data_IF_782555327479
#
_entry.id   IF_782555327479
#
_cell.length_a   1.000
_cell.length_b   1.000
_cell.length_c   1.000
_cell.angle_alpha   90.00
_cell.angle_beta   90.00
_cell.angle_gamma   90.00
#
_symmetry.space_group_name_H-M   'P 1'
#
loop_
_entity.id
_entity.type
_entity.pdbx_description
1 polymer ?
#
# COMPACT_ATOMS: atom_id res chain seq x y z
N UNK A 1 -8.01 1.32 51.94
CA UNK A 1 -9.12 2.60 51.55
C UNK A 1 -9.73 2.94 50.10
N UNK A 2 -10.78 2.66 49.61
CA UNK A 2 -11.10 2.43 48.07
C UNK A 2 -11.24 4.67 47.59
N UNK A 3 -9.97 4.64 46.37
CA UNK A 3 -9.95 5.90 46.02
C UNK A 3 -11.72 6.10 45.00
N UNK A 4 -12.88 6.72 45.66
CA UNK A 4 -13.73 7.02 44.48
C UNK A 4 -13.25 7.34 43.39
N UNK A 5 -13.57 6.87 42.09
CA UNK A 5 -13.30 7.10 40.97
C UNK A 5 -13.92 8.17 40.39
N UNK A 6 -13.82 9.74 40.47
CA UNK A 6 -13.83 10.93 39.90
C UNK A 6 -14.87 10.92 38.61
N UNK A 7 -16.31 10.82 38.26
CA UNK A 7 -16.85 11.38 37.32
C UNK A 7 -16.44 12.51 36.93
N UNK A 8 -16.13 11.98 35.89
CA UNK A 8 -15.72 12.88 34.33
C UNK A 8 -17.07 13.64 34.13
N UNK A 9 -17.04 15.07 33.95
CA UNK A 9 -18.53 15.39 33.21
C UNK A 9 -18.58 15.40 32.01
N UNK A 10 -19.82 15.39 31.30
CA UNK A 10 -19.93 15.66 29.81
C UNK A 10 -19.22 16.40 28.71
N UNK A 11 -18.78 17.71 29.29
CA UNK A 11 -17.93 18.16 28.60
C UNK A 11 -16.11 17.70 28.29
N UNK A 12 -15.90 17.45 29.91
CA UNK A 12 -14.47 16.38 29.71
C UNK A 12 -14.35 15.65 28.90
N UNK A 13 -15.37 14.74 28.91
CA UNK A 13 -15.40 13.70 27.64
C UNK A 13 -15.53 13.79 26.05
N UNK A 14 -16.36 14.96 25.80
CA UNK A 14 -17.03 15.72 24.42
C UNK A 14 -15.64 16.14 24.18
N UNK A 15 -14.95 16.92 24.88
CA UNK A 15 -13.43 17.65 24.58
C UNK A 15 -12.55 16.73 24.37
N UNK A 16 -12.45 15.81 25.62
CA UNK A 16 -11.87 14.32 25.17
C UNK A 16 -11.87 13.91 24.18
N UNK A 17 -13.17 13.59 23.12
CA UNK A 17 -13.21 12.80 21.94
C UNK A 17 -13.06 13.39 21.03
N UNK A 18 -13.29 14.80 21.27
CA UNK A 18 -12.83 15.58 19.62
C UNK A 18 -11.73 15.74 19.91
N UNK A 19 -10.59 16.24 20.86
CA UNK A 19 -9.14 16.22 20.93
C UNK A 19 -8.92 14.74 20.07
N UNK A 20 -9.38 13.26 20.47
CA UNK A 20 -8.62 12.12 19.83
C UNK A 20 -8.97 12.15 18.22
N UNK A 21 -10.30 12.83 18.02
CA UNK A 21 -10.81 12.97 17.01
C UNK A 21 -9.68 13.53 15.71
N UNK A 22 -9.62 15.18 16.23
CA UNK A 22 -8.48 16.04 15.33
C UNK A 22 -7.21 15.52 15.59
N UNK A 23 -6.67 14.71 16.47
CA UNK A 23 -5.55 14.10 16.65
C UNK A 23 -5.57 12.82 15.32
N UNK A 24 -6.29 12.29 15.43
CA UNK A 24 -6.53 10.92 14.25
C UNK A 24 -6.37 11.84 12.95
N UNK A 25 -7.13 12.60 12.87
CA UNK A 25 -7.16 13.57 11.43
C UNK A 25 -6.21 14.04 10.87
N UNK A 26 -5.11 14.05 12.02
CA UNK A 26 -3.70 14.96 11.65
C UNK A 26 -2.43 14.03 11.18
N UNK A 27 -2.93 12.38 11.36
CA UNK A 27 -2.09 11.61 10.69
C UNK A 27 -2.04 11.27 9.77
N UNK A 28 -0.95 10.74 8.94
CA UNK A 28 -0.88 10.40 7.87
C UNK A 28 -1.85 9.52 7.62
N UNK A 29 -2.52 9.25 6.33
CA UNK A 29 -3.79 8.30 5.93
C UNK A 29 -3.45 6.82 6.50
N UNK A 30 -2.24 6.41 5.90
CA UNK A 30 -1.53 5.44 5.83
C UNK A 30 -1.24 4.93 7.24
N UNK A 31 -1.26 5.70 8.54
CA UNK A 31 -0.80 5.41 10.16
C UNK A 31 -2.63 5.03 10.61
N UNK A 32 -3.82 5.94 10.00
CA UNK A 32 -4.75 5.53 10.43
C UNK A 32 -5.66 4.52 10.08
N UNK A 33 -4.89 3.97 8.50
CA UNK A 33 -5.67 2.80 8.33
C UNK A 33 -4.84 1.78 8.72
N UNK A 34 -3.41 1.42 9.19
CA UNK A 34 -2.91 0.60 10.30
C UNK A 34 -3.34 0.40 11.41
N UNK A 35 -4.05 1.21 12.31
CA UNK A 35 -4.54 1.51 13.05
C UNK A 35 -5.64 1.00 13.27
N UNK A 36 -6.99 1.09 12.37
CA UNK A 36 -8.11 0.76 11.68
C UNK A 36 -7.87 -0.55 11.66
N UNK A 37 -7.15 -1.39 10.63
CA UNK A 37 -6.92 -2.46 10.19
C UNK A 37 -6.22 -3.50 11.52
N UNK A 38 -5.44 -3.08 12.54
CA UNK A 38 -4.59 -3.66 13.74
C UNK A 38 -5.78 -3.82 14.61
N UNK A 39 -6.18 -2.71 15.13
CA UNK A 39 -7.85 -2.60 15.63
C UNK A 39 -8.46 -3.48 16.14
N UNK A 40 -8.82 -4.02 14.85
CA UNK A 40 -9.91 -5.00 14.38
C UNK A 40 -9.33 -6.10 14.65
N UNK A 41 -8.09 -6.69 14.03
CA UNK A 41 -7.64 -7.67 13.91
C UNK A 41 -7.30 -7.87 15.40
N UNK A 42 -6.79 -7.51 16.29
CA UNK A 42 -6.58 -7.59 17.79
C UNK A 42 -7.62 -7.36 18.50
N UNK A 43 -8.86 -6.75 18.47
CA UNK A 43 -10.18 -6.66 19.15
C UNK A 43 -9.50 -5.13 20.07
N UNK A 44 -8.94 -4.38 19.50
CA UNK A 44 -8.78 -3.50 20.49
C UNK A 44 -9.89 -2.12 20.55
N UNK A 45 -9.99 -1.79 22.03
CA UNK A 45 -11.27 -1.02 21.93
C UNK A 45 -11.58 0.18 21.75
N UNK A 46 -9.88 0.95 21.55
CA UNK A 46 -9.62 1.93 20.76
C UNK A 46 -8.20 1.96 20.16
N UNK A 47 -7.87 3.17 19.12
CA UNK A 47 -6.33 3.21 19.07
C UNK A 47 -6.41 4.79 19.43
N UNK A 48 -4.96 5.04 19.52
CA UNK A 48 -4.56 6.38 20.11
C UNK A 48 -3.44 7.18 18.98
N UNK A 49 -3.55 7.83 18.65
CA UNK A 49 -2.61 8.83 17.92
C UNK A 49 -1.54 9.39 19.21
N UNK A 50 0.13 9.09 18.73
CA UNK A 50 1.24 9.63 19.28
C UNK A 50 2.34 10.60 18.67
N UNK A 51 2.29 10.15 17.35
CA UNK A 51 3.54 11.02 16.82
C UNK A 51 2.66 12.33 16.10
N UNK A 52 2.08 13.04 16.65
CA UNK A 52 1.17 14.28 16.47
C UNK A 52 1.81 15.50 17.26
N UNK A 53 1.93 16.76 16.51
CA UNK A 53 2.43 17.85 16.89
C UNK A 53 2.10 18.02 18.47
N UNK A 54 3.15 18.28 19.79
CA UNK A 54 2.59 18.51 20.99
C UNK A 54 2.68 17.43 22.00
N UNK A 55 2.69 15.99 21.60
CA UNK A 55 3.08 14.45 22.33
C UNK A 55 4.43 14.76 22.85
N UNK A 56 4.87 15.09 23.85
CA UNK A 56 5.99 14.88 24.51
C UNK A 56 6.81 13.03 24.15
N UNK A 57 5.89 12.22 23.61
CA UNK A 57 5.76 10.81 23.98
C UNK A 57 6.09 10.22 22.74
N UNK A 58 5.80 11.46 21.42
CA UNK A 58 6.17 11.01 19.91
C UNK A 58 7.20 10.12 19.51
N UNK A 59 7.30 8.76 19.79
CA UNK A 59 8.04 7.58 19.72
C UNK A 59 8.11 6.45 19.19
N UNK A 60 6.50 6.39 19.12
CA UNK A 60 5.77 5.82 18.18
C UNK A 60 4.38 6.28 17.32
N UNK A 61 3.84 6.07 16.45
CA UNK A 61 2.94 6.32 15.33
C UNK A 61 1.46 6.35 16.54
N UNK A 62 1.19 5.48 16.51
CA UNK A 62 0.06 5.10 17.41
C UNK A 62 0.12 4.09 18.91
N UNK A 63 -1.27 4.21 20.22
CA UNK A 63 -1.30 2.70 20.58
C UNK A 63 -2.48 2.22 20.21
N UNK A 64 -2.42 1.13 20.33
CA UNK A 64 -4.10 0.17 20.43
C UNK A 64 -3.96 -0.27 22.16
N UNK A 65 -5.24 0.30 22.35
CA UNK A 65 -5.74 -0.14 24.06
C UNK A 65 -6.34 -1.09 24.10
N UNK A 66 -5.94 -2.17 24.49
CA UNK A 66 -6.93 -3.15 24.83
C UNK A 66 -8.10 -3.45 25.47
N UNK A 67 -9.08 -4.22 25.56
CA UNK A 67 -10.31 -4.21 26.46
C UNK A 67 -9.69 -4.40 27.96
N UNK A 68 -8.70 -5.27 28.34
CA UNK A 68 -8.17 -5.22 29.88
C UNK A 68 -6.98 -4.14 29.96
N UNK A 69 -7.04 -2.94 29.31
CA UNK A 69 -6.11 -1.70 29.36
C UNK A 69 -4.83 -1.62 29.06
N UNK A 70 -4.53 -2.89 28.32
CA UNK A 70 -2.93 -3.17 28.24
C UNK A 70 -2.95 -2.46 26.75
N UNK A 71 -2.00 -1.75 26.48
CA UNK A 71 -1.34 -0.84 25.37
C UNK A 71 0.14 -1.46 24.45
N UNK A 72 -0.79 -1.68 23.44
CA UNK A 72 0.48 -1.71 22.31
C UNK A 72 0.80 -0.93 21.21
N UNK A 73 2.23 -0.79 21.14
CA UNK A 73 2.92 0.62 20.64
C UNK A 73 2.72 0.01 19.74
N UNK A 74 2.64 1.00 18.40
CA UNK A 74 2.62 0.68 17.01
C UNK A 74 3.91 2.13 16.10
N UNK A 75 4.69 0.85 15.79
CA UNK A 75 5.46 2.29 14.27
C UNK A 75 4.70 1.65 13.28
N UNK A 76 4.55 2.35 12.19
CA UNK A 76 3.94 2.63 10.46
C UNK A 76 4.89 2.95 9.91
N UNK A 77 5.42 1.97 9.01
CA UNK A 77 6.03 2.22 8.09
C UNK A 77 5.82 1.70 6.77
N UNK A 78 6.27 2.65 5.26
CA UNK A 78 5.94 1.86 4.19
C UNK A 78 7.60 1.55 3.54
N UNK A 79 7.25 0.16 3.29
CA UNK A 79 8.64 -0.33 2.89
C UNK A 79 8.32 0.01 1.18
N UNK A 80 9.40 1.08 0.77
CA UNK A 80 9.76 0.90 -0.79
C UNK A 80 10.97 0.51 -0.77
N UNK A 81 10.76 -0.61 -2.03
CA UNK A 81 12.62 -1.03 -2.13
C UNK A 81 13.38 0.03 -2.61
N UNK A 82 14.87 0.67 -2.09
CA UNK A 82 15.12 1.35 -2.75
C UNK A 82 15.01 1.44 -4.29
N UNK A 83 15.32 0.49 -5.03
CA UNK A 83 15.15 -0.03 -6.38
C UNK A 83 13.39 0.78 -6.63
N UNK A 84 12.62 0.50 -6.31
CA UNK A 84 11.69 1.58 -6.64
C UNK A 84 11.31 3.06 -6.16
N UNK A 85 12.01 3.41 -4.88
CA UNK A 85 11.56 4.58 -4.55
C UNK A 85 12.26 5.71 -5.59
N UNK A 86 13.32 5.57 -6.70
CA UNK A 86 13.71 6.63 -7.89
C UNK A 86 12.95 6.63 -9.38
N UNK A 87 12.23 5.21 -9.38
CA UNK A 87 11.21 4.96 -10.30
C UNK A 87 9.61 5.90 -9.97
N UNK A 88 10.00 5.62 -8.43
CA UNK A 88 8.37 6.56 -8.14
C UNK A 88 8.29 7.23 -7.81
N UNK A 89 9.45 8.32 -7.09
CA UNK A 89 9.57 9.74 -7.52
C UNK A 89 9.53 10.80 -8.41
N UNK A 90 10.32 10.05 -9.66
CA UNK A 90 10.10 11.02 -11.07
C UNK A 90 8.68 10.12 -11.41
N UNK A 91 7.95 9.34 -11.30
CA UNK A 91 6.71 9.19 -11.68
C UNK A 91 5.53 10.12 -10.44
N UNK A 92 5.94 10.25 -9.90
CA UNK A 92 5.36 11.08 -8.86
C UNK A 92 4.78 12.26 -9.61
N UNK A 93 6.19 12.53 -9.73
CA UNK A 93 6.48 14.36 -10.22
C UNK A 93 6.00 14.18 -11.74
N UNK A 94 5.79 13.47 -12.65
CA UNK A 94 4.63 13.45 -13.97
C UNK A 94 3.56 13.15 -13.33
N UNK A 95 3.08 12.42 -12.37
CA UNK A 95 1.78 11.57 -12.65
C UNK A 95 0.32 12.41 -11.73
N UNK A 96 -0.28 12.90 -12.31
CA UNK A 96 -0.87 12.69 -13.60
C UNK A 96 -0.20 13.44 -14.58
N UNK A 97 -0.13 12.79 -15.90
CA UNK A 97 0.36 13.37 -17.28
C UNK A 97 -0.47 14.57 -17.48
N UNK A 98 -0.50 16.13 -18.07
CA UNK A 98 -1.73 16.49 -18.38
C UNK A 98 -1.75 15.96 -19.96
N UNK A 99 -3.02 15.34 -20.26
CA UNK A 99 -3.60 15.48 -21.90
C UNK A 99 -4.94 15.45 -22.14
N UNK A 100 -4.96 16.92 -22.03
CA UNK A 100 -5.54 17.87 -22.37
C UNK A 100 -6.70 17.78 -23.63
N UNK A 101 -6.56 16.69 -24.24
CA UNK A 101 -7.11 16.26 -25.91
C UNK A 101 -7.83 15.06 -25.12
N UNK A 102 -7.88 14.22 -24.62
CA UNK A 102 -8.44 13.33 -24.00
C UNK A 102 -9.93 13.63 -23.67
N UNK A 103 -11.33 12.90 -23.89
CA UNK A 103 -12.27 12.31 -23.24
C UNK A 103 -11.95 12.04 -21.44
N UNK A 104 -11.61 10.96 -21.53
CA UNK A 104 -11.66 9.88 -20.46
C UNK A 104 -10.36 9.85 -19.43
N UNK A 105 -9.99 9.89 -18.67
CA UNK A 105 -9.14 9.29 -18.24
C UNK A 105 -8.39 8.17 -18.48
N UNK A 106 -6.85 7.96 -18.72
CA UNK A 106 -6.39 6.73 -18.70
C UNK A 106 -5.58 6.37 -18.06
N UNK A 107 -5.28 5.07 -17.66
CA UNK A 107 -4.42 4.51 -16.84
C UNK A 107 -2.99 3.57 -17.85
N UNK A 108 -2.01 3.82 -17.78
CA UNK A 108 -0.92 2.90 -18.83
C UNK A 108 -0.05 2.30 -17.96
N UNK A 109 0.28 0.61 -17.98
CA UNK A 109 1.16 -0.05 -17.55
C UNK A 109 2.42 -0.44 -18.23
N UNK A 110 3.68 0.06 -17.67
CA UNK A 110 4.80 0.01 -18.63
C UNK A 110 5.77 -1.04 -18.19
N UNK A 111 5.86 -2.33 -19.38
CA UNK A 111 6.47 -3.50 -18.77
C UNK A 111 8.07 -3.48 -18.84
N UNK A 112 8.20 -2.58 -17.76
CA UNK A 112 9.93 -2.28 -17.29
C UNK A 112 9.94 -3.43 -15.91
N UNK A 113 11.12 -4.47 -15.98
CA UNK A 113 11.41 -4.92 -15.19
C UNK A 113 11.88 -4.15 -13.98
N UNK A 114 11.86 -5.09 -12.64
CA UNK A 114 12.39 -4.43 -11.58
C UNK A 114 13.81 -3.32 -11.56
N UNK A 115 14.89 -4.52 -12.80
CA UNK A 115 16.33 -3.65 -12.21
C UNK A 115 16.08 -2.83 -13.31
N UNK A 116 15.46 -2.60 -14.56
CA UNK A 116 15.50 -1.59 -15.16
C UNK A 116 14.79 -0.17 -14.97
N UNK A 117 13.85 -0.45 -13.81
CA UNK A 117 13.25 0.70 -13.25
C UNK A 117 14.20 1.31 -12.34
N UNK A 118 14.87 0.67 -11.72
CA UNK A 118 15.68 0.88 -10.40
C UNK A 118 16.69 1.36 -11.09
N UNK A 119 17.36 1.39 -12.71
CA UNK A 119 18.62 1.98 -12.86
C UNK A 119 18.15 3.16 -13.34
N UNK A 120 18.51 4.36 -12.94
CA UNK A 120 17.95 6.25 -13.73
C UNK A 120 18.68 6.25 -14.77
N UNK A 121 19.50 5.60 -15.11
CA UNK A 121 20.21 5.37 -16.51
C UNK A 121 19.20 4.68 -17.88
N UNK A 122 18.54 3.66 -17.30
CA UNK A 122 17.54 3.07 -18.13
C UNK A 122 16.11 4.09 -18.13
N UNK A 123 15.46 4.11 -16.83
CA UNK A 123 14.02 4.49 -16.60
C UNK A 123 13.64 6.12 -16.72
N UNK A 124 14.89 7.05 -16.81
CA UNK A 124 14.36 8.42 -16.65
C UNK A 124 14.69 8.81 -18.00
N UNK A 125 15.49 8.42 -18.98
CA UNK A 125 15.42 8.53 -20.68
C UNK A 125 14.60 7.67 -21.21
N UNK A 126 13.61 6.22 -20.56
CA UNK A 126 12.51 5.75 -21.12
C UNK A 126 11.19 6.64 -21.00
N UNK A 127 10.87 7.03 -19.98
CA UNK A 127 9.84 8.39 -19.47
C UNK A 127 9.98 9.17 -20.33
N UNK A 128 10.91 9.87 -20.46
CA UNK A 128 11.07 10.85 -21.03
C UNK A 128 11.00 11.01 -22.30
N UNK A 129 11.47 9.73 -23.12
CA UNK A 129 11.15 9.37 -24.76
C UNK A 129 9.59 8.99 -24.94
N UNK A 130 8.89 8.37 -23.61
CA UNK A 130 7.80 7.69 -23.74
C UNK A 130 6.63 9.01 -23.85
N UNK A 131 6.48 9.43 -22.21
CA UNK A 131 5.82 10.29 -21.84
C UNK A 131 5.14 11.55 -23.15
N UNK A 132 5.59 12.18 -24.03
CA UNK A 132 5.08 13.01 -24.69
C UNK A 132 4.75 12.47 -26.02
N UNK A 133 5.01 10.82 -26.33
CA UNK A 133 4.78 10.14 -27.19
C UNK A 133 2.63 9.55 -26.79
N UNK A 134 2.46 9.68 -25.46
CA UNK A 134 1.45 8.94 -25.16
C UNK A 134 -0.24 9.88 -25.56
N UNK A 135 -0.35 11.29 -25.40
CA UNK A 135 -1.53 11.77 -25.83
C UNK A 135 -1.90 11.66 -27.02
N UNK A 136 -1.01 11.71 -28.23
CA UNK A 136 -1.37 11.74 -29.58
C UNK A 136 -2.18 10.06 -29.83
N UNK A 137 -1.38 9.36 -29.62
CA UNK A 137 -1.83 8.17 -29.47
C UNK A 137 -2.92 8.00 -28.93
N UNK A 138 -3.34 8.22 -27.35
CA UNK A 138 -4.49 8.04 -26.96
C UNK A 138 -5.88 8.36 -27.48
N UNK A 139 -6.02 9.88 -28.03
CA UNK A 139 -6.25 10.75 -28.71
C UNK A 139 -6.93 10.09 -29.99
N UNK A 140 -5.65 9.03 -30.58
CA UNK A 140 -6.27 8.84 -31.72
C UNK A 140 -6.94 6.93 -31.52
N UNK A 141 -6.93 6.41 -30.83
CA UNK A 141 -7.49 5.39 -29.76
C UNK A 141 -9.17 5.70 -29.48
N UNK A 142 -9.27 6.90 -28.88
CA UNK A 142 -10.27 7.47 -28.33
C UNK A 142 -11.64 7.83 -30.00
N UNK A 143 -10.77 8.65 -31.17
CA UNK A 143 -11.56 8.86 -31.90
C UNK A 143 -12.01 7.35 -32.90
N UNK A 144 -10.85 6.89 -33.04
CA UNK A 144 -11.35 5.59 -33.89
C UNK A 144 -12.30 4.73 -33.19
N UNK A 145 -12.39 4.42 -31.97
CA UNK A 145 -13.03 3.82 -31.02
C UNK A 145 -12.28 2.52 -30.69
N UNK A 146 -11.29 2.49 -30.27
CA UNK A 146 -10.33 1.46 -30.09
C UNK A 146 -10.01 0.92 -28.78
N UNK A 147 -10.77 1.32 -27.84
CA UNK A 147 -10.37 1.20 -26.30
C UNK A 147 -10.38 -0.05 -26.22
N UNK A 148 -11.28 -0.78 -26.29
CA UNK A 148 -11.25 -2.68 -26.24
C UNK A 148 -9.76 -3.26 -26.50
N UNK A 149 -9.23 -2.70 -27.55
CA UNK A 149 -8.10 -3.22 -28.59
C UNK A 149 -7.05 -3.07 -27.36
N UNK A 150 -6.90 -2.60 -26.81
CA UNK A 150 -5.48 -1.74 -25.80
C UNK A 150 -5.62 -2.21 -24.44
N UNK A 151 -6.54 -2.70 -23.88
CA UNK A 151 -6.42 -3.06 -22.76
C UNK A 151 -5.61 -3.97 -21.75
N UNK A 152 -5.13 -5.12 -23.09
CA UNK A 152 -4.05 -5.80 -22.93
C UNK A 152 -3.32 -6.49 -23.63
N UNK A 153 -2.04 -5.46 -23.75
CA UNK A 153 -1.04 -5.91 -25.31
C UNK A 153 -0.34 -6.52 -24.90
N UNK A 154 -0.10 -7.48 -23.54
CA UNK A 154 0.86 -8.79 -23.55
C UNK A 154 0.19 -10.12 -23.15
N UNK A 155 -1.46 -9.74 -23.40
CA UNK A 155 -2.14 -11.14 -23.53
C UNK A 155 -1.82 -12.18 -24.76
N UNK A 156 -1.72 -13.11 -25.12
CA UNK A 156 -1.54 -13.71 -26.24
C UNK A 156 -3.26 -14.21 -26.81
N UNK A 157 -3.81 -14.26 -25.57
CA UNK A 157 -5.15 -14.84 -26.21
C UNK A 157 -6.56 -13.63 -26.15
N UNK A 158 -6.20 -12.21 -25.84
CA UNK A 158 -6.77 -11.46 -26.53
C UNK A 158 -6.23 -10.64 -27.55
N UNK A 159 -4.90 -11.41 -27.97
CA UNK A 159 -4.45 -11.18 -29.43
C UNK A 159 -4.98 -11.99 -30.29
N UNK A 160 -5.70 -13.32 -29.83
CA UNK A 160 -5.87 -14.56 -30.71
C UNK A 160 -7.45 -13.77 -31.53
N UNK A 161 -8.19 -12.78 -30.63
CA UNK A 161 -9.66 -12.69 -30.94
C UNK A 161 -9.90 -11.17 -31.07
N UNK A 162 -9.07 -10.31 -31.22
CA UNK A 162 -8.99 -9.06 -31.78
C UNK A 162 -8.32 -9.00 -33.09
N UNK A 163 -8.75 -8.17 -34.18
CA UNK A 163 -8.00 -8.13 -35.30
C UNK A 163 -6.41 -7.01 -34.76
N UNK A 164 -5.51 -7.64 -34.39
CA UNK A 164 -4.35 -6.78 -34.55
C UNK A 164 -4.33 -4.94 -35.11
N UNK A 165 -4.63 -3.97 -34.41
CA UNK A 165 -4.37 -2.60 -34.98
C UNK A 165 -3.06 -2.14 -34.93
N UNK A 166 -2.20 -1.41 -35.94
CA UNK A 166 -1.25 -0.80 -35.49
C UNK A 166 -1.24 -0.03 -34.70
N UNK A 167 -1.79 0.88 -34.19
CA UNK A 167 -1.42 1.24 -32.65
C UNK A 167 -1.25 0.34 -31.56
N UNK A 168 -1.69 -0.75 -31.68
CA UNK A 168 -1.17 -1.92 -30.71
C UNK A 168 0.56 -1.79 -30.42
N UNK A 169 0.77 -1.96 -32.35
CA UNK A 169 2.76 -2.03 -32.24
C UNK A 169 3.28 -0.73 -31.71
N UNK A 170 2.00 0.52 -32.15
CA UNK A 170 2.98 2.12 -31.58
C UNK A 170 3.03 1.99 -29.78
N UNK A 171 1.91 1.54 -29.10
CA UNK A 171 1.65 1.05 -27.91
C UNK A 171 3.05 0.58 -26.89
N UNK A 172 3.24 -0.79 -28.15
CA UNK A 172 4.28 -1.66 -27.59
C UNK A 172 5.69 -1.35 -28.07
N UNK A 173 5.88 -0.61 -28.65
CA UNK A 173 7.40 0.17 -29.16
C UNK A 173 7.72 1.43 -28.08
N UNK A 174 6.95 1.49 -27.56
CA UNK A 174 6.57 2.81 -26.01
C UNK A 174 6.88 1.41 -24.56
N UNK A 175 7.23 -0.23 -24.97
CA UNK A 175 6.79 -0.93 -23.50
C UNK A 175 5.83 -1.05 -23.01
N UNK A 176 4.61 -0.44 -23.77
CA UNK A 176 3.28 -0.68 -23.04
C UNK A 176 2.66 -1.74 -22.72
N UNK A 177 2.81 -2.49 -21.58
CA UNK A 177 1.70 -3.86 -21.47
C UNK A 177 0.23 -3.96 -21.45
N UNK A 178 -0.71 -2.64 -20.73
CA UNK A 178 -1.57 -2.46 -20.63
C UNK A 178 -1.68 -0.73 -20.95
N UNK A 179 -2.93 -0.24 -21.72
CA UNK A 179 -3.80 0.71 -21.89
C UNK A 179 -5.21 0.85 -21.69
N UNK A 180 -5.65 1.38 -20.42
CA UNK A 180 -7.07 1.43 -20.74
C UNK A 180 -8.04 2.73 -20.10
N UNK A 181 -8.88 3.35 -20.46
CA UNK A 181 -9.60 4.31 -20.40
C UNK A 181 -10.34 4.00 -18.83
N UNK A 182 -10.09 4.78 -17.88
CA UNK A 182 -10.14 4.61 -16.24
C UNK A 182 -11.28 5.86 -16.25
N UNK A 183 -12.42 5.49 -16.52
CA UNK A 183 -13.82 6.76 -16.36
C UNK A 183 -13.79 7.17 -14.98
N UNK A 184 -13.27 6.42 -13.89
CA UNK A 184 -13.12 6.76 -12.36
C UNK A 184 -11.98 8.02 -12.08
N UNK A 185 -11.40 8.34 -13.35
CA UNK A 185 -10.25 9.11 -12.72
C UNK A 185 -10.91 10.89 -13.60
N UNK A 186 -9.43 11.56 -13.47
CA UNK A 186 -10.70 12.80 -14.00
C UNK A 186 -9.97 12.46 -15.45
N UNK A 187 -11.21 13.42 -16.37
CA UNK A 187 -11.15 13.32 -17.68
C UNK A 187 -9.65 14.54 -18.24
N UNK A 188 -8.66 13.99 -19.19
CA UNK A 188 -7.89 15.25 -19.74
C UNK A 188 -6.05 14.56 -18.77
N UNK A 189 -6.66 13.21 -18.15
CA UNK A 189 -5.13 12.98 -17.69
C UNK A 189 -4.65 11.66 -18.00
N UNK A 190 -3.25 11.02 -18.16
CA UNK A 190 -2.99 10.14 -17.82
C UNK A 190 -2.12 9.71 -16.91
N UNK A 191 -2.55 8.37 -16.05
CA UNK A 191 -1.81 8.19 -14.98
C UNK A 191 -0.90 6.75 -15.62
N UNK A 192 0.31 6.91 -15.01
CA UNK A 192 1.60 6.08 -15.39
C UNK A 192 1.73 5.08 -13.99
N UNK A 193 1.50 3.35 -14.68
CA UNK A 193 1.97 2.82 -13.68
C UNK A 193 2.96 1.55 -14.37
N UNK A 194 3.21 0.67 -13.40
CA UNK A 194 3.84 -0.59 -13.86
C UNK A 194 3.40 -1.50 -13.92
N UNK A 195 3.90 -2.52 -14.90
CA UNK A 195 3.13 -3.42 -15.81
C UNK A 195 3.73 -4.83 -14.57
N UNK A 196 4.23 -4.41 -13.81
CA UNK A 196 4.22 -5.96 -12.46
C UNK A 196 3.12 -5.71 -11.57
N UNK A 197 2.26 -6.85 -11.72
CA UNK A 197 1.75 -7.34 -11.13
C UNK A 197 0.57 -7.01 -9.62
N UNK A 198 -0.60 -7.19 -10.03
CA UNK A 198 -1.20 -7.68 -9.02
C UNK A 198 -0.55 -8.87 -8.64
N UNK A 199 0.13 -9.11 -7.51
CA UNK A 199 -0.46 -10.14 -6.78
C UNK A 199 1.11 -10.59 -5.65
N UNK A 200 0.73 -10.76 -4.35
CA UNK A 200 1.03 -11.68 -3.50
C UNK A 200 2.85 -11.61 -3.22
N UNK A 201 3.11 -11.20 -2.20
CA UNK A 201 4.16 -10.81 -2.08
C UNK A 201 5.12 -12.39 -1.96
N UNK A 202 6.43 -13.03 -2.66
CA UNK A 202 7.03 -13.76 -2.16
C UNK A 202 7.61 -13.96 -0.72
N UNK A 203 7.81 -14.81 0.11
CA UNK A 203 7.82 -15.03 1.27
C UNK A 203 9.20 -14.21 1.98
N UNK A 204 10.18 -14.34 1.23
CA UNK A 204 11.43 -13.46 1.12
C UNK A 204 11.04 -12.23 0.97
N UNK A 205 10.34 -11.46 0.19
CA UNK A 205 9.85 -9.85 0.31
C UNK A 205 9.18 -9.44 1.94
N UNK A 206 8.44 -10.50 2.02
CA UNK A 206 7.98 -9.75 3.18
C UNK A 206 8.91 -9.80 4.76
N UNK A 207 10.21 -11.04 4.74
CA UNK A 207 11.04 -11.03 5.54
C UNK A 207 11.68 -10.08 5.25
N UNK A 208 12.07 -9.74 4.02
CA UNK A 208 13.16 -8.65 3.83
C UNK A 208 12.53 -7.26 4.40
N UNK A 209 11.25 -7.11 3.92
CA UNK A 209 10.59 -5.51 4.22
C UNK A 209 10.70 -5.38 5.55
N UNK A 210 10.64 -6.33 6.45
CA UNK A 210 10.67 -6.66 7.86
C UNK A 210 11.85 -6.58 8.64
N UNK A 211 13.17 -6.98 7.60
CA UNK A 211 14.26 -7.12 8.41
C UNK A 211 15.00 -5.69 8.31
N UNK A 212 14.70 -5.19 6.77
CA UNK A 212 15.21 -3.88 6.56
C UNK A 212 14.55 -2.81 6.96
N UNK A 213 13.54 -2.47 7.42
CA UNK A 213 12.32 -1.40 8.28
C UNK A 213 13.02 -1.25 9.70
N UNK A 214 12.95 -2.66 10.58
CA UNK A 214 13.46 -3.05 11.73
C UNK A 214 14.86 -2.37 12.41
N UNK A 215 16.28 -2.55 11.28
CA UNK A 215 17.58 -2.42 11.30
C UNK A 215 16.86 -0.68 11.39
N UNK A 216 16.11 0.07 11.00
CA UNK A 216 16.30 2.00 10.88
C UNK A 216 15.51 2.05 12.15
N UNK A 217 14.14 1.39 12.72
CA UNK A 217 13.13 1.89 13.18
C UNK A 217 13.12 1.58 15.10
N UNK A 218 14.13 0.33 14.85
CA UNK A 218 14.42 -0.57 16.17
C UNK A 218 15.03 0.05 17.61
N UNK A 219 15.65 1.57 17.40
CA UNK A 219 16.16 2.08 18.12
C UNK A 219 15.12 3.40 18.87
N UNK A 220 14.25 3.89 17.72
CA UNK A 220 12.91 4.58 18.26
C UNK A 220 11.91 3.78 18.80
N UNK A 221 11.39 2.19 18.29
CA UNK A 221 10.15 1.17 19.28
C UNK A 221 10.86 0.85 20.31
N UNK A 222 12.14 0.83 20.76
CA UNK A 222 12.50 0.26 22.05
C UNK A 222 12.39 1.41 23.13
N UNK A 223 12.18 2.35 22.96
CA UNK A 223 11.81 3.53 23.69
C UNK A 223 10.29 3.29 24.29
N UNK A 224 9.79 3.12 23.44
CA UNK A 224 8.40 2.99 23.94
C UNK A 224 7.62 2.48 25.29
N UNK A 225 8.46 0.85 25.47
CA UNK A 225 8.42 0.52 27.03
C UNK A 225 8.78 1.55 28.09
N UNK A 226 10.04 2.61 28.11
CA UNK A 226 9.81 2.89 28.68
C UNK A 226 9.05 4.37 29.12
N UNK A 227 7.89 4.05 28.32
CA UNK A 227 6.36 5.23 28.27
C UNK A 227 5.01 4.14 28.95
N UNK A 228 5.97 2.64 29.39
CA UNK A 228 4.46 1.81 29.49
C UNK A 228 3.69 0.95 28.83
N UNK A 229 4.39 1.15 27.31
CA UNK A 229 3.67 -0.27 26.53
C UNK A 229 4.05 -1.52 27.08
N UNK A 230 3.01 -2.31 26.47
CA UNK A 230 3.21 -3.91 26.97
C UNK A 230 3.73 -4.85 26.00
N UNK A 231 3.33 -4.25 24.33
CA UNK A 231 3.83 -5.00 23.63
C UNK A 231 3.62 -3.70 22.50
N UNK A 232 5.02 -3.94 21.42
CA UNK A 232 5.67 -3.22 20.78
C UNK A 232 5.66 -3.76 19.56
N UNK A 233 5.04 -3.71 18.52
CA UNK A 233 5.04 -3.85 17.52
C UNK A 233 5.29 -2.83 15.89
N UNK A 234 5.59 -3.48 14.79
CA UNK A 234 6.41 -3.00 13.83
C UNK A 234 5.25 -2.98 12.98
N UNK A 235 3.97 -2.63 11.87
CA UNK A 235 3.28 -2.36 10.76
C UNK A 235 4.35 -1.81 9.41
N UNK A 236 4.21 -2.35 8.62
CA UNK A 236 4.82 -2.25 7.21
C UNK A 236 3.97 -2.59 6.15
N UNK A 237 3.72 -1.14 5.57
CA UNK A 237 2.57 -1.18 4.01
C UNK A 237 4.31 -1.85 3.04
N UNK A 238 3.55 -2.45 2.32
CA UNK A 238 4.19 -2.68 1.26
C UNK A 238 3.46 -2.03 -0.28
N UNK A 239 3.85 -0.86 -0.96
CA UNK A 239 3.29 -0.59 -1.86
C UNK A 239 3.17 -1.81 -3.00
N UNK A 240 2.35 -1.86 -4.41
CA UNK A 240 2.15 -2.64 -5.38
C UNK A 240 3.57 -2.35 -6.12
N UNK A 241 3.77 -3.34 -6.70
CA UNK A 241 5.16 -3.14 -7.92
C UNK A 241 6.43 -3.50 -6.72
N UNK A 242 6.59 -4.03 -5.22
CA UNK A 242 7.83 -4.32 -5.04
C UNK A 242 8.16 -5.71 -5.49
N UNK A 243 8.76 -6.33 -6.05
CA UNK A 243 9.31 -7.76 -6.47
C UNK A 243 10.62 -8.09 -6.26
N UNK A 244 11.14 -9.24 -5.73
CA UNK A 244 12.47 -9.64 -5.73
C UNK A 244 12.73 -11.40 -6.29
N UNK A 245 11.84 -12.08 -6.30
CA UNK A 245 11.88 -13.58 -6.19
C UNK A 245 10.70 -13.79 -7.72
N UNK A 246 11.66 -15.11 -8.38
CA UNK A 246 11.04 -15.43 -9.57
C UNK A 246 9.87 -16.15 -9.00
N UNK A 247 10.06 -16.91 -7.99
CA UNK A 247 8.81 -17.29 -7.43
C UNK A 247 7.32 -16.66 -7.34
N UNK A 248 7.14 -15.30 -7.25
CA UNK A 248 6.46 -14.53 -7.14
C UNK A 248 5.50 -14.54 -8.06
N UNK A 249 6.28 -14.46 -9.22
CA UNK A 249 5.81 -14.58 -11.01
C UNK A 249 5.16 -15.87 -11.31
N UNK A 250 5.39 -17.08 -10.37
CA UNK A 250 4.68 -17.76 -10.08
C UNK A 250 3.23 -17.96 -9.37
N UNK A 251 3.30 -17.51 -8.47
CA UNK A 251 2.29 -17.48 -7.13
C UNK A 251 0.85 -16.53 -7.52
N UNK A 252 0.69 -16.56 -9.20
CA UNK A 252 -0.01 -15.68 -9.76
C UNK A 252 -1.69 -16.31 -9.53
N UNK A 253 -1.91 -16.94 -8.48
CA UNK A 253 -3.31 -17.35 -8.23
C UNK A 253 -3.58 -17.63 -6.97
N UNK A 254 -4.70 -16.70 -6.93
CA UNK A 254 -5.38 -16.80 -6.32
C UNK A 254 -5.68 -17.14 -4.47
N UNK A 255 -4.02 -17.12 -3.54
CA UNK A 255 -3.62 -17.69 -2.45
C UNK A 255 -2.64 -16.94 -1.86
N UNK A 256 -2.76 -16.60 -0.65
CA UNK A 256 -1.57 -15.84 -0.08
C UNK A 256 -0.58 -17.32 0.03
N UNK A 257 0.96 -16.59 -0.23
CA UNK A 257 2.03 -17.73 0.59
C UNK A 257 1.66 -18.35 1.62
N UNK A 258 1.47 -19.74 1.48
CA UNK A 258 1.76 -20.81 3.03
C UNK A 258 2.74 -20.11 3.68
N UNK A 259 2.08 -19.83 5.03
CA UNK A 259 3.34 -19.93 6.21
C UNK A 259 4.12 -20.54 5.99
N UNK A 260 4.50 -21.42 5.69
CA UNK A 260 5.68 -22.51 6.01
C UNK A 260 6.54 -22.57 4.54
N UNK A 261 6.49 -21.48 3.96
CA UNK A 261 7.59 -21.00 3.30
C UNK A 261 7.91 -19.24 3.42
N UNK A 262 7.62 -18.89 4.72
CA UNK A 262 8.40 -17.83 5.66
C UNK A 262 9.51 -18.34 6.49
N UNK A 263 10.95 -17.96 6.11
CA UNK A 263 11.58 -18.26 7.35
C UNK A 263 10.97 -18.39 8.46
N UNK A 264 11.32 -19.33 9.37
CA UNK A 264 10.40 -19.80 10.07
C UNK A 264 11.01 -18.73 11.60
N UNK A 265 12.25 -18.22 11.85
CA UNK A 265 12.66 -17.33 11.99
C UNK A 265 12.98 -15.93 11.83
N UNK A 266 12.41 -15.08 11.93
CA UNK A 266 13.16 -13.19 11.85
C UNK A 266 13.66 -12.83 12.93
N UNK A 267 14.15 -12.38 13.39
CA UNK A 267 14.89 -11.74 14.41
C UNK A 267 13.90 -10.26 14.54
N UNK A 268 13.17 -10.52 15.50
CA UNK A 268 11.97 -9.32 16.36
C UNK A 268 13.07 -8.46 16.45
N UNK A 269 14.55 -8.39 16.98
CA UNK A 269 15.36 -7.68 17.38
C UNK A 269 14.53 -6.89 19.14
N UNK A 270 13.65 -7.85 19.73
CA UNK A 270 12.93 -7.38 20.77
C UNK A 270 11.56 -6.80 20.19
N UNK A 271 11.41 -6.68 19.16
CA UNK A 271 9.75 -6.55 18.92
C UNK A 271 9.15 -7.41 19.41
N UNK A 272 7.66 -7.40 19.75
CA UNK A 272 6.20 -8.37 20.22
C UNK A 272 5.98 -8.80 18.79
N UNK A 273 5.78 -8.40 17.69
CA UNK A 273 5.22 -8.54 16.54
C UNK A 273 5.63 -7.82 15.44
N UNK A 274 5.45 -8.03 13.92
CA UNK A 274 6.21 -7.45 12.88
C UNK A 274 4.76 -7.70 12.26
N UNK A 275 3.98 -6.90 11.53
CA UNK A 275 2.85 -7.38 10.49
C UNK A 275 3.41 -6.47 9.53
N UNK A 276 3.01 -7.48 8.24
CA UNK A 276 2.83 -6.71 6.53
C UNK A 276 1.69 -6.77 5.81
N UNK A 277 1.45 -5.23 5.15
CA UNK A 277 0.20 -5.56 4.51
C UNK A 277 0.44 -4.60 3.15
N UNK A 278 -0.37 -4.83 1.92
CA UNK A 278 -0.17 -4.41 0.68
C UNK A 278 -0.97 -3.15 1.28
N UNK A 279 -0.38 -2.13 0.76
CA UNK A 279 -0.87 -0.45 0.17
C UNK A 279 -1.89 -1.09 -0.50
N UNK A 280 -3.06 -0.75 -0.21
CA UNK A 280 -4.13 -0.87 -1.46
C UNK A 280 -4.38 0.99 -1.90
N UNK A 281 -3.93 1.65 -2.49
CA UNK A 281 -4.13 2.88 -3.17
C UNK A 281 -5.82 2.83 -3.45
N UNK A 282 -6.43 4.04 -3.09
CA UNK A 282 -7.73 4.15 -3.37
C UNK A 282 -8.59 3.89 -4.92
N UNK A 283 -7.76 4.06 -5.80
CA UNK A 283 -8.17 3.64 -6.97
C UNK A 283 -8.14 2.02 -7.01
N UNK A 284 -7.17 1.36 -6.25
CA UNK A 284 -7.27 0.33 -6.46
C UNK A 284 -8.34 -0.53 -5.55
N UNK A 285 -8.80 0.41 -4.51
CA UNK A 285 -9.59 -0.50 -3.73
C UNK A 285 -11.13 -0.51 -4.56
N UNK A 286 -11.61 0.19 -5.52
CA UNK A 286 -12.33 -0.10 -6.38
C UNK A 286 -12.23 -1.40 -7.23
N UNK A 287 -10.95 -2.21 -8.21
CA UNK A 287 -10.91 -3.11 -8.49
C UNK A 287 -10.76 -4.26 -7.69
N UNK A 288 -10.90 -4.04 -6.46
CA UNK A 288 -10.42 -4.94 -5.38
C UNK A 288 -11.68 -5.61 -4.77
N UNK A 289 -13.32 -5.02 -5.63
CA UNK A 289 -14.21 -5.44 -5.01
C UNK A 289 -14.29 -7.14 -4.57
N UNK A 290 -14.69 -7.79 -3.46
CA UNK A 290 -14.17 -9.28 -3.15
C UNK A 290 -13.15 -9.98 -2.54
N UNK A 291 -11.62 -9.40 -2.83
CA UNK A 291 -10.49 -9.83 -2.50
C UNK A 291 -10.01 -9.08 -0.97
N UNK A 292 -10.04 -10.21 -0.18
CA UNK A 292 -9.76 -10.06 1.31
C UNK A 292 -7.95 -9.50 0.65
N UNK A 293 -7.41 -8.68 1.60
CA UNK A 293 -6.26 -8.70 1.50
C UNK A 293 -5.51 -9.14 3.04
N UNK A 294 -4.52 -10.08 2.92
CA UNK A 294 -4.03 -10.77 3.80
C UNK A 294 -3.04 -10.03 4.57
N UNK A 295 -2.86 -9.75 5.65
CA UNK A 295 -2.12 -9.22 6.71
C UNK A 295 -0.85 -10.33 7.15
N UNK A 296 -0.16 -10.42 6.86
CA UNK A 296 1.17 -11.37 7.46
C UNK A 296 1.51 -10.79 9.28
N UNK A 297 1.52 -11.38 9.82
CA UNK A 297 2.00 -11.61 11.44
C UNK A 297 2.95 -11.99 11.56
N UNK A 298 4.35 -11.69 11.63
CA UNK A 298 5.05 -12.09 12.61
C UNK A 298 5.32 -12.27 14.13
N UNK A 299 5.98 -13.51 15.02
CA UNK A 299 5.89 -13.14 16.15
C UNK A 299 7.27 -14.44 16.81
N UNK A 300 6.90 -14.37 17.82
CA UNK A 300 8.34 -15.68 18.34
C UNK A 300 7.78 -17.11 17.48
N UNK A 301 6.36 -17.31 17.56
CA UNK A 301 5.62 -18.43 17.25
C UNK A 301 6.01 -18.86 15.83
N UNK A 302 6.89 -17.59 14.78
CA UNK A 302 6.50 -17.90 13.42
C UNK A 302 5.06 -17.04 13.22
N UNK A 303 5.02 -17.05 11.67
CA UNK A 303 4.35 -16.53 10.64
C UNK A 303 2.83 -17.09 10.93
N UNK A 304 2.06 -16.40 10.69
CA UNK A 304 0.41 -15.94 10.59
C UNK A 304 -0.65 -15.33 9.81
N UNK A 305 -0.99 -15.76 9.05
CA UNK A 305 -1.87 -14.74 7.79
C UNK A 305 -3.16 -15.07 8.45
N UNK A 306 -3.92 -13.30 8.13
CA UNK A 306 -4.80 -12.93 8.93
C UNK A 306 -5.75 -12.40 7.33
N UNK A 307 -6.81 -12.91 7.13
CA UNK A 307 -7.68 -12.41 5.80
C UNK A 307 -8.87 -11.59 6.28
N UNK A 308 -8.96 -10.28 5.60
CA UNK A 308 -10.33 -9.74 5.77
C UNK A 308 -10.46 -9.24 4.72
N UNK A 309 -12.09 -8.98 4.54
CA UNK A 309 -12.62 -8.00 3.47
C UNK A 309 -12.64 -6.30 4.10
N UNK A 310 -11.84 -5.90 3.48
CA UNK A 310 -11.96 -4.29 3.50
C UNK A 310 -13.12 -3.34 3.60
N UNK A 311 -14.43 -3.93 3.00
CA UNK A 311 -15.40 -3.39 2.71
C UNK A 311 -16.30 -3.38 4.24
N UNK A 312 -15.72 -4.20 5.24
CA UNK A 312 -16.13 -3.44 6.85
C UNK A 312 -15.20 -2.22 7.20
N UNK A 313 -14.47 -1.61 6.87
CA UNK A 313 -14.33 -0.54 7.52
C UNK A 313 -14.45 0.94 7.35
N UNK A 314 -15.01 0.84 5.66
CA UNK A 314 -16.13 2.09 5.36
C UNK A 314 -17.18 1.79 6.29
N UNK A 315 -17.87 1.33 6.80
CA UNK A 315 -18.97 0.61 7.28
C UNK A 315 -19.02 1.17 9.23
N UNK A 316 -17.79 1.29 9.67
CA UNK A 316 -18.03 1.36 10.79
C UNK A 316 -17.65 2.65 10.94
N UNK A 317 -17.42 3.99 10.08
CA UNK A 317 -17.28 4.68 10.53
C UNK A 317 -18.80 6.05 9.78
N UNK A 318 -19.64 5.67 10.28
CA UNK A 318 -21.13 5.79 9.57
C UNK A 318 -22.18 5.43 10.25
N UNK A 319 -21.89 4.70 11.71
CA UNK A 319 -22.84 4.55 13.03
C UNK A 319 -23.02 5.01 13.70
#
# INVERSE_FOLDING_TARGET
>A
MATAAKKRTFEEIFDGALQKHERRDAMPQEEQWAGDLLSSILGASEWLARDVPGDPSGQHDFDLVMPDGRQIAVEVKTYTSPEVAEFDALRSELNPVPAPSLRDGWHLDFDLSNDEAADETVAVPFLKDAVPRLEPILARIESEGLQQAVVNLADPHARANAPEHSICDELRSLRLRRAFPAPWMDSGRIHLGRAEAVMWYGPDSIAEAVESILSRVHSKLLKSKENGADERHLFVWVPPGAPRSEEARLATATAPPSPRWLPRTADLRGLDAAWVARLCLPAARQEVEGYSTPVWQLTDAGWRCWTRNWQSLDSASAS
#
